data_IF_425132043015
#
_entry.id   IF_425132043015
#
_cell.length_a   1.000
_cell.length_b   1.000
_cell.length_c   1.000
_cell.angle_alpha   90.00
_cell.angle_beta   90.00
_cell.angle_gamma   90.00
#
_symmetry.space_group_name_H-M   'P 1'
#
loop_
_entity.id
_entity.type
_entity.pdbx_description
1 polymer ?
#
# COMPACT_ATOMS: atom_id res chain seq x y z
N UNK A 1 -4.22 -35.46 -16.13
CA UNK A 1 -3.29 -34.69 -15.09
C UNK A 1 -4.62 -34.03 -14.02
N UNK A 2 -3.82 -34.28 -12.85
CA UNK A 2 -5.02 -34.10 -11.81
C UNK A 2 -4.83 -32.49 -11.58
N UNK A 3 -6.10 -32.06 -11.35
CA UNK A 3 -6.17 -30.60 -11.77
C UNK A 3 -5.44 -29.94 -10.48
N UNK A 4 -4.30 -28.35 -10.92
CA UNK A 4 -4.02 -28.34 -9.66
C UNK A 4 -4.58 -27.16 -9.08
N UNK A 5 -4.36 -27.43 -7.59
CA UNK A 5 -5.13 -26.51 -6.62
C UNK A 5 -4.92 -25.40 -6.09
N UNK A 6 -5.46 -24.53 -6.55
CA UNK A 6 -4.90 -22.89 -6.11
C UNK A 6 -5.86 -22.57 -4.56
N UNK A 7 -5.70 -21.94 -3.78
CA UNK A 7 -6.40 -21.26 -2.56
C UNK A 7 -6.12 -19.76 -3.09
N UNK A 8 -7.19 -19.56 -2.81
CA UNK A 8 -7.26 -18.09 -2.36
C UNK A 8 -8.17 -17.56 -1.00
N UNK A 9 -7.54 -17.42 -0.27
CA UNK A 9 -7.74 -16.58 0.92
C UNK A 9 -8.75 -15.77 1.53
N UNK A 10 -8.89 -14.63 0.17
CA UNK A 10 -9.76 -13.66 0.24
C UNK A 10 -10.15 -12.81 -1.43
N UNK A 11 -11.03 -12.58 -1.71
CA UNK A 11 -11.71 -12.05 -3.11
C UNK A 11 -10.35 -10.75 -3.50
N UNK A 12 -10.18 -10.71 -4.68
CA UNK A 12 -9.33 -10.01 -4.80
C UNK A 12 -9.31 -8.86 -5.79
N UNK A 13 -9.80 -9.68 -6.90
CA UNK A 13 -10.55 -9.42 -8.77
C UNK A 13 -11.20 -10.19 -9.23
N UNK A 14 -12.17 -9.71 -9.64
CA UNK A 14 -13.10 -10.89 -10.06
C UNK A 14 -12.90 -11.03 -11.56
N UNK A 15 -11.65 -10.40 -12.32
CA UNK A 15 -11.17 -10.97 -13.62
C UNK A 15 -10.17 -12.18 -12.96
N UNK A 16 -9.17 -11.73 -12.02
CA UNK A 16 -8.41 -12.86 -11.63
C UNK A 16 -8.91 -14.19 -11.17
N UNK A 17 -10.07 -14.41 -10.03
CA UNK A 17 -10.55 -15.12 -9.80
C UNK A 17 -11.20 -16.18 -11.11
N UNK A 18 -11.61 -14.94 -12.22
CA UNK A 18 -12.10 -16.08 -13.63
C UNK A 18 -11.20 -16.50 -13.95
N UNK A 19 -10.33 -15.76 -14.52
CA UNK A 19 -8.92 -16.49 -15.48
C UNK A 19 -8.71 -18.13 -14.57
N UNK A 20 -8.25 -17.82 -13.20
CA UNK A 20 -7.79 -19.12 -12.17
C UNK A 20 -8.56 -20.10 -12.62
N UNK A 21 -9.84 -19.82 -12.19
CA UNK A 21 -10.74 -20.88 -12.75
C UNK A 21 -11.04 -21.87 -13.65
N UNK A 22 -10.80 -20.71 -15.16
CA UNK A 22 -10.53 -21.05 -16.43
C UNK A 22 -9.45 -22.29 -16.00
N UNK A 23 -8.22 -22.23 -15.21
CA UNK A 23 -7.07 -22.98 -15.44
C UNK A 23 -6.53 -23.90 -14.56
N UNK A 24 -6.98 -23.71 -13.38
CA UNK A 24 -7.26 -24.19 -12.19
C UNK A 24 -8.07 -24.79 -11.55
N UNK A 25 -7.81 -26.04 -10.21
CA UNK A 25 -9.37 -26.11 -9.19
C UNK A 25 -9.16 -25.03 -7.77
N UNK A 26 -10.08 -23.76 -8.20
CA UNK A 26 -9.98 -22.93 -7.28
C UNK A 26 -10.52 -22.84 -5.96
N UNK A 27 -9.98 -22.80 -4.90
CA UNK A 27 -10.49 -23.14 -3.47
C UNK A 27 -10.72 -22.18 -3.00
N UNK A 28 -11.85 -21.46 -3.03
CA UNK A 28 -12.11 -19.83 -2.10
C UNK A 28 -12.71 -19.80 -0.81
N UNK A 29 -11.90 -19.29 0.12
CA UNK A 29 -12.03 -19.38 1.46
C UNK A 29 -13.19 -18.55 2.04
N UNK A 30 -13.76 -17.75 1.19
CA UNK A 30 -14.54 -16.90 1.33
C UNK A 30 -15.81 -17.65 1.38
N UNK A 31 -16.22 -18.55 0.68
CA UNK A 31 -17.07 -19.30 0.20
C UNK A 31 -17.54 -20.50 0.89
N UNK A 32 -17.03 -20.70 2.28
CA UNK A 32 -17.12 -21.70 3.21
C UNK A 32 -16.85 -21.37 4.42
N UNK A 33 -17.72 -21.62 5.32
CA UNK A 33 -18.02 -21.30 6.93
C UNK A 33 -16.74 -22.33 7.75
N UNK A 34 -16.69 -22.93 7.46
CA UNK A 34 -15.48 -23.81 8.54
C UNK A 34 -14.04 -23.89 7.89
N UNK A 35 -13.81 -22.63 7.58
CA UNK A 35 -12.42 -22.52 6.90
C UNK A 35 -11.01 -23.03 7.09
N UNK A 36 -10.90 -23.16 8.28
CA UNK A 36 -9.66 -24.26 8.96
C UNK A 36 -9.65 -25.37 8.38
N UNK A 37 -10.94 -26.03 8.83
CA UNK A 37 -11.33 -27.45 8.29
C UNK A 37 -11.53 -28.27 7.03
N UNK A 38 -11.86 -26.67 6.16
CA UNK A 38 -11.79 -27.25 4.88
C UNK A 38 -10.11 -26.70 4.04
N UNK A 39 -9.35 -26.17 4.54
CA UNK A 39 -7.75 -26.18 4.09
C UNK A 39 -7.05 -27.88 4.46
N UNK A 40 -7.80 -27.95 5.65
CA UNK A 40 -6.62 -29.14 5.99
C UNK A 40 -7.25 -30.71 5.39
N UNK A 41 -8.90 -30.49 5.15
CA UNK A 41 -9.73 -31.54 3.87
C UNK A 41 -8.60 -31.36 2.85
N UNK A 42 -8.42 -30.45 2.22
CA UNK A 42 -7.79 -30.23 1.35
C UNK A 42 -6.59 -30.25 0.60
N UNK A 43 -5.32 -30.17 2.27
CA UNK A 43 -4.38 -29.84 2.27
C UNK A 43 -3.33 -30.73 1.51
N UNK A 44 -4.11 -31.39 0.91
CA UNK A 44 -2.63 -32.30 0.26
C UNK A 44 -3.08 -32.18 -1.26
N UNK A 45 -4.11 -31.33 -1.58
CA UNK A 45 -4.30 -30.74 -3.05
C UNK A 45 -3.90 -29.44 -3.30
N UNK A 46 -4.10 -28.69 -2.97
CA UNK A 46 -3.50 -27.09 -2.78
C UNK A 46 -2.01 -27.69 -3.01
N UNK A 47 -1.54 -26.66 -4.04
CA UNK A 47 -0.22 -26.54 -4.63
C UNK A 47 0.29 -24.62 -4.93
N UNK A 48 -0.48 -23.85 -4.80
CA UNK A 48 -0.66 -22.73 -4.61
C UNK A 48 -1.52 -21.58 -3.77
N UNK A 49 -1.16 -20.54 -3.86
CA UNK A 49 -2.09 -19.78 -2.92
C UNK A 49 -1.85 -18.55 -3.84
N UNK A 50 -2.89 -17.59 -3.94
CA UNK A 50 -2.86 -16.52 -4.17
C UNK A 50 -3.40 -15.62 -2.99
N UNK A 51 -2.91 -14.55 -2.74
CA UNK A 51 -3.19 -13.31 -1.77
C UNK A 51 -2.98 -12.68 -2.23
N UNK A 52 -2.77 -10.92 -1.11
CA UNK A 52 -3.00 -9.80 -1.71
C UNK A 52 -2.05 -9.16 -0.28
N UNK A 53 -2.43 -7.95 -0.22
CA UNK A 53 -1.72 -7.33 0.73
C UNK A 53 -2.67 -7.19 2.29
N UNK A 54 -3.81 -7.55 2.01
CA UNK A 54 -4.87 -7.82 3.26
C UNK A 54 -4.08 -9.38 3.67
N UNK A 55 -4.49 -10.36 2.99
CA UNK A 55 -4.26 -11.55 3.24
C UNK A 55 -3.12 -12.01 2.70
N UNK A 56 -2.43 -13.01 3.58
CA UNK A 56 -1.05 -13.67 2.55
C UNK A 56 -0.92 -15.20 2.60
N UNK A 57 0.26 -15.80 3.27
CA UNK A 57 0.56 -17.14 3.86
C UNK A 57 1.79 -16.95 4.89
N UNK A 58 1.03 -17.23 6.02
CA UNK A 58 1.53 -17.26 7.18
C UNK A 58 2.07 -18.25 7.45
N UNK A 59 3.08 -18.43 8.83
CA UNK A 59 3.53 -19.80 8.76
C UNK A 59 2.44 -20.90 9.22
N UNK A 60 1.30 -20.33 9.90
CA UNK A 60 0.74 -21.59 10.31
C UNK A 60 -0.12 -22.46 8.85
N UNK A 61 -0.62 -21.25 7.78
CA UNK A 61 -0.89 -22.07 6.87
C UNK A 61 0.01 -22.70 5.96
N UNK A 62 1.48 -22.18 6.01
CA UNK A 62 2.52 -22.85 5.17
C UNK A 62 2.55 -24.46 5.71
N UNK A 63 2.44 -24.65 7.20
CA UNK A 63 2.75 -25.42 7.80
C UNK A 63 1.36 -26.78 7.41
N UNK A 64 0.45 -26.57 7.71
CA UNK A 64 -0.69 -27.12 7.21
C UNK A 64 -0.97 -27.54 5.13
N UNK A 65 -0.33 -26.85 4.48
CA UNK A 65 -0.19 -27.30 3.00
C UNK A 65 1.00 -27.67 2.93
N UNK A 66 1.16 -29.28 2.66
CA UNK A 66 2.72 -29.94 2.95
C UNK A 66 2.73 -30.15 1.53
N UNK A 67 1.83 -29.58 0.80
CA UNK A 67 2.08 -30.10 -1.37
C UNK A 67 2.49 -28.41 -1.92
N UNK A 68 2.51 -27.57 -0.99
CA UNK A 68 2.51 -26.00 -1.45
C UNK A 68 3.75 -25.79 -2.30
N UNK A 69 3.60 -25.08 -3.00
CA UNK A 69 4.99 -25.10 -3.69
C UNK A 69 5.15 -23.31 -4.39
N UNK A 70 4.11 -23.01 -4.21
CA UNK A 70 4.19 -21.40 -4.86
C UNK A 70 3.10 -20.42 -3.93
N UNK A 71 3.36 -19.19 -3.72
CA UNK A 71 2.14 -18.35 -3.08
C UNK A 71 3.06 -17.05 -4.19
N UNK A 72 1.58 -16.71 -5.32
CA UNK A 72 1.65 -15.67 -5.43
C UNK A 72 0.72 -14.66 -5.30
N UNK A 73 1.69 -13.85 -4.55
CA UNK A 73 0.86 -12.46 -4.13
C UNK A 73 0.29 -11.13 -5.44
N UNK A 74 -1.02 -10.94 -5.34
CA UNK A 74 -1.41 -9.95 -6.04
C UNK A 74 -1.42 -8.13 -5.14
N UNK A 75 -0.05 -8.23 -4.95
CA UNK A 75 0.45 -7.02 -4.10
C UNK A 75 2.21 -7.11 -4.41
N UNK A 76 2.63 -5.87 -4.51
CA UNK A 76 4.33 -5.34 -4.08
C UNK A 76 4.41 -5.91 -2.61
N UNK A 77 4.10 -5.42 -1.81
CA UNK A 77 4.31 -5.50 -0.44
C UNK A 77 4.13 -6.87 -0.04
N UNK A 78 5.14 -7.64 0.74
CA UNK A 78 5.12 -9.01 1.11
C UNK A 78 4.88 -9.10 2.37
N UNK A 79 4.51 -8.32 3.42
CA UNK A 79 4.68 -8.36 4.78
C UNK A 79 3.44 -9.39 5.60
N UNK A 80 2.38 -9.86 4.70
CA UNK A 80 1.38 -11.13 4.90
C UNK A 80 1.91 -12.42 4.71
N UNK A 81 3.63 -12.31 3.98
CA UNK A 81 3.74 -14.10 3.17
C UNK A 81 4.96 -14.11 4.74
N UNK A 82 4.94 -14.88 5.16
CA UNK A 82 6.16 -15.46 5.69
C UNK A 82 7.30 -15.82 5.17
N UNK A 83 8.21 -15.25 4.44
CA UNK A 83 9.17 -15.45 3.23
C UNK A 83 10.21 -16.14 3.91
N UNK A 84 10.51 -16.24 5.49
CA UNK A 84 11.24 -17.23 5.96
C UNK A 84 10.99 -18.81 5.73
N UNK A 85 9.68 -18.52 6.20
CA UNK A 85 9.35 -20.00 6.40
C UNK A 85 9.26 -20.81 5.07
N UNK A 86 8.60 -19.61 4.05
CA UNK A 86 8.63 -20.23 2.66
C UNK A 86 9.74 -20.64 2.08
N UNK A 87 10.99 -19.55 2.19
CA UNK A 87 12.53 -20.35 2.14
C UNK A 87 13.08 -21.42 2.52
N UNK A 88 12.77 -21.98 3.57
CA UNK A 88 13.03 -23.53 4.64
C UNK A 88 12.24 -24.67 4.16
N UNK A 89 11.39 -24.00 3.39
CA UNK A 89 10.44 -25.33 2.82
C UNK A 89 10.49 -25.63 1.43
N UNK A 90 11.36 -24.53 0.65
CA UNK A 90 11.54 -24.48 -0.79
C UNK A 90 10.43 -24.05 -1.24
N UNK A 91 9.58 -22.97 -1.20
CA UNK A 91 8.12 -22.54 -1.19
C UNK A 91 8.61 -21.50 -2.22
N UNK A 92 8.32 -21.16 -3.36
CA UNK A 92 8.36 -19.99 -4.81
C UNK A 92 7.66 -18.74 -4.36
N UNK A 93 7.93 -17.77 -3.95
CA UNK A 93 7.16 -16.42 -3.41
C UNK A 93 7.09 -15.37 -5.05
N UNK A 94 6.41 -15.19 -5.19
CA UNK A 94 6.02 -13.92 -6.42
C UNK A 94 4.93 -12.18 -5.97
N UNK A 95 5.42 -11.95 -6.80
CA UNK A 95 4.53 -10.67 -6.94
C UNK A 95 4.19 -9.69 -7.90
N UNK A 96 3.73 -8.08 -7.67
CA UNK A 96 3.86 -7.68 -9.02
C UNK A 96 4.05 -6.63 -8.53
N UNK A 97 5.63 -6.64 -8.83
CA UNK A 97 6.41 -5.30 -9.29
C UNK A 97 6.47 -4.21 -10.68
N UNK A 98 6.35 -3.05 -10.07
CA UNK A 98 6.24 -2.40 -11.64
C UNK A 98 5.15 -2.05 -12.40
N UNK A 99 4.23 -3.00 -12.39
CA UNK A 99 2.66 -2.51 -12.85
C UNK A 99 1.90 -1.50 -11.93
N UNK A 100 2.25 -1.54 -10.67
CA UNK A 100 1.27 -0.52 -10.00
C UNK A 100 2.17 0.65 -9.80
N UNK A 101 3.64 1.31 -9.87
CA UNK A 101 4.15 2.22 -9.70
C UNK A 101 3.39 3.13 -10.01
N UNK A 102 2.69 3.47 -11.25
CA UNK A 102 2.48 5.18 -11.68
C UNK A 102 1.21 4.89 -11.12
N UNK A 103 0.57 3.88 -10.63
CA UNK A 103 -1.25 4.90 -10.05
C UNK A 103 -0.72 5.09 -8.66
N UNK A 104 0.16 4.38 -7.89
CA UNK A 104 0.25 4.63 -6.22
C UNK A 104 1.31 5.67 -6.26
N UNK A 105 1.83 6.10 -7.52
CA UNK A 105 2.27 7.96 -7.91
C UNK A 105 1.73 8.82 -7.77
N UNK A 106 0.60 8.64 -8.87
CA UNK A 106 -0.47 9.56 -8.80
C UNK A 106 -1.73 9.86 -7.82
N UNK A 107 -1.79 8.76 -7.12
CA UNK A 107 -2.88 8.68 -6.07
C UNK A 107 -1.82 9.39 -5.03
N UNK A 108 -0.36 9.70 -4.45
CA UNK A 108 0.31 10.34 -3.55
C UNK A 108 0.23 11.82 -3.83
N UNK A 109 0.50 12.14 -5.84
CA UNK A 109 0.16 13.60 -5.88
C UNK A 109 -1.60 13.90 -5.74
N UNK A 110 -1.95 13.09 -5.96
CA UNK A 110 -3.76 13.40 -5.60
C UNK A 110 -3.80 13.92 -4.55
N UNK A 111 -3.75 12.95 -3.57
CA UNK A 111 -4.13 13.04 -1.96
C UNK A 111 -3.34 14.44 -1.88
N UNK A 112 -2.04 14.86 -1.93
CA UNK A 112 -1.81 15.99 -2.23
C UNK A 112 -2.12 16.85 -2.25
N UNK A 113 -2.49 16.82 -3.17
CA UNK A 113 -3.56 18.40 -3.98
C UNK A 113 -5.06 18.10 -3.33
N UNK A 114 -5.61 17.15 -2.79
CA UNK A 114 -6.48 16.92 -2.33
C UNK A 114 -6.59 18.07 -0.96
N UNK A 115 -6.17 17.94 0.18
CA UNK A 115 -5.45 17.75 1.25
C UNK A 115 -5.26 19.04 1.20
N UNK A 116 -4.03 19.53 0.30
CA UNK A 116 -3.35 21.32 0.52
C UNK A 116 -4.41 22.32 -0.31
N UNK A 117 -5.40 21.60 -1.06
CA UNK A 117 -6.35 22.56 -2.18
C UNK A 117 -7.94 22.40 -1.48
N UNK A 118 -8.24 21.31 -0.50
CA UNK A 118 -9.11 21.03 0.11
C UNK A 118 -10.16 20.54 -0.95
N UNK A 119 -9.83 19.76 -1.75
CA UNK A 119 -11.09 19.54 -3.23
C UNK A 119 -11.81 18.61 -2.62
N UNK A 120 -11.77 17.85 -1.51
CA UNK A 120 -13.23 17.32 -1.38
C UNK A 120 -14.33 18.56 -0.49
N UNK A 121 -13.05 18.44 0.39
CA UNK A 121 -14.06 19.79 1.50
C UNK A 121 -14.63 21.05 0.42
N UNK A 122 -14.02 21.40 -0.60
CA UNK A 122 -14.53 22.56 -1.92
C UNK A 122 -15.57 21.88 -2.21
N UNK A 123 -15.84 20.84 -3.30
CA UNK A 123 -16.86 19.46 -4.03
C UNK A 123 -17.82 19.56 -2.52
N UNK A 124 -18.35 18.98 -1.34
CA UNK A 124 -18.88 19.06 -0.27
C UNK A 124 -19.63 20.75 -0.16
N UNK A 125 -18.94 21.49 -0.04
CA UNK A 125 -19.36 22.82 0.08
C UNK A 125 -20.14 23.47 -1.32
N UNK A 126 -19.81 23.36 -3.04
CA UNK A 126 -20.74 23.15 -3.47
C UNK A 126 -22.13 22.52 -3.70
N UNK A 127 -21.61 21.24 -3.50
CA UNK A 127 -22.86 20.35 -3.83
C UNK A 127 -24.08 20.56 -2.37
N UNK A 128 -23.61 20.99 -0.95
CA UNK A 128 -24.70 21.41 -0.12
C UNK A 128 -25.12 22.71 -0.46
N UNK A 129 -24.88 23.28 -1.70
CA UNK A 129 -25.26 24.78 -2.14
C UNK A 129 -25.27 26.10 -1.19
N UNK A 130 -23.86 25.77 -0.10
CA UNK A 130 -23.50 26.64 0.41
C UNK A 130 -22.80 27.88 -0.30
N UNK A 131 -22.10 27.60 -1.57
CA UNK A 131 -21.14 28.41 -2.31
C UNK A 131 -22.37 29.73 -2.90
N UNK A 132 -23.39 29.61 -2.94
CA UNK A 132 -24.56 30.34 -3.17
C UNK A 132 -25.05 31.80 -1.82
N UNK A 133 -24.19 31.60 -1.09
CA UNK A 133 -24.19 32.52 -0.01
C UNK A 133 -22.74 32.94 0.82
N UNK A 134 -21.99 32.41 0.29
CA UNK A 134 -20.24 33.09 0.56
C UNK A 134 -19.18 32.19 -0.23
N UNK A 135 -18.50 33.11 -0.59
CA UNK A 135 -17.12 32.30 -1.65
C UNK A 135 -16.31 31.53 -0.30
N UNK A 136 -15.61 29.98 -1.01
CA UNK A 136 -15.07 29.48 0.33
C UNK A 136 -13.77 29.74 0.03
N UNK A 137 -13.07 29.75 1.71
CA UNK A 137 -11.91 29.57 1.83
C UNK A 137 -10.50 30.03 1.03
N UNK A 138 -9.82 30.54 1.58
CA UNK A 138 -8.86 30.61 1.04
C UNK A 138 -7.86 29.13 1.11
N UNK A 139 -7.34 28.32 0.37
CA UNK A 139 -6.22 27.10 0.97
C UNK A 139 -4.84 27.46 0.45
N UNK A 140 -3.98 26.21 0.39
CA UNK A 140 -2.69 26.30 0.89
C UNK A 140 -2.49 26.19 -0.81
N UNK A 141 -1.03 27.27 -1.45
CA UNK A 141 -0.48 26.72 -2.47
C UNK A 141 0.59 25.16 -2.58
N UNK A 142 0.54 24.49 -3.35
CA UNK A 142 0.83 23.51 -3.87
C UNK A 142 2.03 23.74 -3.92
N UNK A 143 2.36 24.12 -5.39
CA UNK A 143 3.88 24.54 -5.64
C UNK A 143 4.87 25.23 -5.34
N UNK A 144 6.14 24.78 -4.91
CA UNK A 144 7.37 25.39 -4.60
C UNK A 144 7.45 24.92 -3.06
N UNK A 145 6.98 24.22 -2.65
CA UNK A 145 7.11 23.58 -1.70
C UNK A 145 7.72 22.57 -1.53
N UNK A 146 8.75 22.08 -0.18
CA UNK A 146 9.82 20.63 0.00
C UNK A 146 9.13 19.30 -0.10
N UNK A 147 9.15 18.47 -0.49
CA UNK A 147 8.12 17.52 -0.66
C UNK A 147 9.38 16.00 -0.07
N UNK A 148 9.34 15.71 1.10
CA UNK A 148 10.29 14.64 2.18
C UNK A 148 9.41 12.98 1.42
N UNK A 149 10.55 12.42 1.20
CA UNK A 149 9.64 11.47 0.75
C UNK A 149 10.81 10.29 1.85
N UNK A 150 9.64 9.42 2.51
CA UNK A 150 10.30 8.26 3.33
C UNK A 150 10.41 6.86 2.17
N UNK A 151 11.35 5.97 2.17
CA UNK A 151 11.74 5.23 1.24
C UNK A 151 11.61 5.48 -0.52
N UNK A 152 12.93 5.71 -0.85
CA UNK A 152 13.20 5.94 -2.35
C UNK A 152 13.29 4.73 -3.35
N UNK A 153 12.26 3.81 -3.21
CA UNK A 153 12.61 2.87 -4.34
C UNK A 153 11.65 3.00 -5.38
N UNK A 154 11.35 2.21 -6.17
CA UNK A 154 10.39 2.38 -7.25
C UNK A 154 9.52 3.14 -6.96
N UNK A 155 8.47 3.42 -6.32
CA UNK A 155 7.11 4.55 -5.47
C UNK A 155 7.57 5.24 -5.37
N UNK A 156 8.58 5.44 -4.72
CA UNK A 156 9.22 6.90 -4.06
C UNK A 156 9.83 7.64 -5.17
N UNK A 157 10.18 6.81 -5.80
CA UNK A 157 11.39 7.58 -7.59
C UNK A 157 10.26 8.03 -8.38
N UNK A 158 8.88 7.51 -8.76
CA UNK A 158 8.02 7.51 -9.49
C UNK A 158 6.93 9.00 -8.95
N UNK A 159 7.13 9.21 -7.62
CA UNK A 159 6.40 10.06 -6.73
C UNK A 159 7.45 11.38 -7.01
N UNK A 160 8.59 11.38 -6.37
CA UNK A 160 9.32 12.27 -6.92
C UNK A 160 9.40 12.83 -8.36
N UNK A 161 9.33 12.07 -9.45
CA UNK A 161 9.60 12.26 -10.60
C UNK A 161 8.51 13.45 -11.05
N UNK A 162 7.23 12.86 -10.67
CA UNK A 162 5.58 14.06 -10.45
C UNK A 162 5.77 15.19 -9.75
N UNK A 163 6.74 15.18 -8.41
CA UNK A 163 6.70 16.45 -7.62
C UNK A 163 7.72 17.55 -8.11
N UNK A 164 8.44 16.97 -9.28
CA UNK A 164 9.97 17.60 -9.91
C UNK A 164 8.82 18.78 -10.91
N UNK A 165 7.53 18.34 -11.79
CA UNK A 165 6.68 19.23 -12.39
C UNK A 165 6.11 19.77 -12.18
N UNK A 166 5.77 20.09 -11.04
CA UNK A 166 5.15 20.87 -9.81
C UNK A 166 6.57 21.86 -8.92
N UNK A 167 7.57 21.70 -9.30
CA UNK A 167 9.24 22.57 -8.99
C UNK A 167 9.39 22.34 -7.58
N UNK A 168 9.34 21.18 -6.70
CA UNK A 168 9.83 21.08 -5.90
C UNK A 168 11.26 20.72 -5.52
N UNK A 169 11.82 21.07 -4.44
CA UNK A 169 12.81 20.55 -3.72
C UNK A 169 12.31 18.97 -3.29
N UNK A 170 12.94 18.18 -3.87
CA UNK A 170 12.88 17.05 -3.17
C UNK A 170 13.96 16.31 -2.25
N UNK A 171 13.67 15.77 -0.96
CA UNK A 171 14.32 15.61 0.00
C UNK A 171 13.85 13.85 0.05
N UNK A 172 15.13 13.28 0.84
CA UNK A 172 14.42 11.80 1.29
C UNK A 172 15.10 10.74 2.40
N UNK A 173 14.83 10.14 3.25
CA UNK A 173 15.41 9.17 3.84
C UNK A 173 15.53 8.05 2.99
N UNK A 174 16.22 6.97 3.05
CA UNK A 174 16.16 5.30 2.81
C UNK A 174 17.24 4.91 3.88
N UNK A 175 16.49 3.49 4.31
CA UNK A 175 17.26 2.40 4.87
C UNK A 175 18.20 1.16 4.31
N UNK A 176 19.03 0.96 4.11
CA UNK A 176 19.94 1.71 3.67
C UNK A 176 19.87 3.05 2.73
N UNK A 177 21.24 3.70 2.87
CA UNK A 177 21.11 5.44 1.78
C UNK A 177 21.06 4.49 0.41
N UNK A 178 19.97 4.93 -0.60
CA UNK A 178 19.86 4.96 -1.97
C UNK A 178 21.27 5.61 -2.68
N UNK A 179 22.20 4.71 -3.57
CA UNK A 179 23.63 5.62 -4.06
C UNK A 179 23.42 6.41 -5.19
N UNK A 180 23.71 7.73 -5.44
CA UNK A 180 23.69 7.93 -6.58
C UNK A 180 22.02 8.61 -7.22
N UNK A 181 21.66 9.08 -6.25
CA UNK A 181 20.31 10.15 -6.34
C UNK A 181 21.02 11.51 -6.30
N UNK A 182 19.93 12.39 -6.98
CA UNK A 182 19.89 13.93 -7.38
C UNK A 182 19.90 14.52 -6.23
N UNK A 183 18.98 14.00 -4.96
CA UNK A 183 18.03 14.12 -4.26
C UNK A 183 18.88 14.72 -2.73
N UNK A 184 18.85 15.05 -2.25
CA UNK A 184 18.78 15.57 -0.73
C UNK A 184 19.08 14.51 0.58
N UNK A 185 19.92 13.71 0.74
CA UNK A 185 19.63 12.71 1.86
C UNK A 185 19.60 12.89 2.96
N UNK A 186 18.56 12.53 4.25
CA UNK A 186 18.55 12.65 5.45
C UNK A 186 18.51 11.45 5.86
N UNK A 187 19.53 10.82 6.75
CA UNK A 187 20.19 9.75 7.58
C UNK A 187 18.61 9.48 8.38
N UNK A 188 18.21 10.31 8.87
CA UNK A 188 16.71 10.23 10.22
C UNK A 188 15.33 10.74 9.72
N UNK A 189 14.50 10.00 9.79
CA UNK A 189 13.19 10.38 9.13
C UNK A 189 12.95 11.72 10.29
N UNK A 190 12.96 12.03 11.67
CA UNK A 190 12.70 12.92 12.49
C UNK A 190 13.45 14.44 11.55
N UNK A 191 14.69 13.93 10.90
CA UNK A 191 15.61 15.28 10.15
C UNK A 191 14.68 15.58 8.69
N UNK A 192 14.49 14.88 8.54
CA UNK A 192 13.60 14.57 6.49
C UNK A 192 12.27 15.29 7.31
N UNK A 193 11.47 15.11 8.22
CA UNK A 193 10.42 15.72 8.27
C UNK A 193 10.77 17.20 9.15
N UNK A 194 11.38 17.51 9.52
CA UNK A 194 11.58 18.96 10.21
C UNK A 194 12.33 19.42 8.98
N UNK A 195 12.77 19.29 7.66
CA UNK A 195 13.15 19.89 6.41
C UNK A 195 12.07 19.99 5.15
N UNK A 196 10.96 19.19 5.40
CA UNK A 196 9.93 18.77 4.21
C UNK A 196 8.52 19.59 4.82
N UNK A 197 7.77 20.50 3.84
CA UNK A 197 6.46 20.74 4.36
C UNK A 197 5.52 19.70 3.86
N UNK A 198 5.65 18.28 2.87
CA UNK A 198 5.00 17.55 2.78
C UNK A 198 5.90 16.41 3.02
N UNK A 199 5.03 15.44 3.83
CA UNK A 199 6.34 13.93 4.13
C UNK A 199 5.18 12.65 3.50
N UNK A 200 5.94 12.18 2.22
CA UNK A 200 5.19 11.44 1.65
C UNK A 200 5.75 10.07 2.35
N UNK A 201 4.85 8.51 3.16
CA UNK A 201 5.41 7.60 3.26
C UNK A 201 5.05 6.48 2.24
N UNK A 202 6.72 5.77 1.37
CA UNK A 202 6.84 5.40 0.35
C UNK A 202 7.91 4.26 0.21
N UNK A 203 8.07 3.62 1.66
CA UNK A 203 8.80 2.68 2.21
C UNK A 203 7.78 1.15 2.49
N UNK A 204 8.59 -0.12 2.42
CA UNK A 204 8.02 -1.18 2.91
C UNK A 204 7.90 -1.14 4.04
N UNK A 205 6.79 -1.85 5.09
CA UNK A 205 5.96 -2.72 6.48
C UNK A 205 7.28 -3.76 6.29
N UNK A 206 7.96 -3.19 7.70
CA UNK A 206 8.85 -4.36 8.11
C UNK A 206 8.82 -3.71 9.96
N UNK A 207 9.45 -4.87 10.68
CA UNK A 207 9.56 -5.12 12.44
C UNK A 207 10.73 -3.21 12.32
N UNK A 208 11.37 -3.07 11.81
CA UNK A 208 11.95 -2.30 11.98
C UNK A 208 11.50 -0.44 11.34
N UNK A 209 10.55 -0.61 10.51
CA UNK A 209 10.07 0.23 9.77
C UNK A 209 8.29 0.50 10.40
N UNK A 210 7.89 -0.43 11.56
CA UNK A 210 6.64 -0.19 12.18
C UNK A 210 6.99 0.94 12.97
N UNK A 211 5.36 1.67 13.02
CA UNK A 211 5.73 2.92 13.64
C UNK A 211 6.53 3.90 13.45
N UNK A 212 7.28 4.21 12.35
CA UNK A 212 8.86 5.05 11.96
C UNK A 212 7.83 5.95 12.11
N UNK A 213 6.54 6.59 10.97
CA UNK A 213 6.06 8.17 11.85
C UNK A 213 5.31 8.02 13.00
N UNK A 214 6.29 8.31 14.04
CA UNK A 214 5.93 8.03 15.67
C UNK A 214 5.60 9.85 16.03
N UNK A 215 5.00 10.12 16.76
CA UNK A 215 4.98 11.29 17.56
C UNK A 215 6.08 12.30 17.35
N UNK A 216 7.06 11.50 17.61
CA UNK A 216 8.78 12.61 17.08
C UNK A 216 8.54 13.17 16.11
N UNK A 217 8.49 12.26 15.04
CA UNK A 217 8.68 12.70 13.26
C UNK A 217 7.03 13.81 13.00
N UNK A 218 5.97 13.33 13.71
CA UNK A 218 4.43 14.02 13.47
C UNK A 218 4.93 15.68 13.79
N UNK A 219 5.12 15.55 15.62
CA UNK A 219 5.91 16.93 15.76
C UNK A 219 6.69 17.53 15.14
N UNK A 220 7.67 17.08 14.55
CA UNK A 220 9.04 17.46 13.18
C UNK A 220 8.39 18.28 12.03
N UNK A 221 7.06 17.22 11.73
CA UNK A 221 6.26 18.05 10.76
C UNK A 221 6.00 18.84 10.68
N UNK A 222 4.93 18.86 11.84
CA UNK A 222 4.33 19.88 12.86
C UNK A 222 3.17 20.32 12.38
N UNK A 223 2.70 21.83 12.62
CA UNK A 223 1.12 22.49 12.14
C UNK A 223 1.06 22.62 10.76
N UNK A 224 1.74 23.00 9.89
CA UNK A 224 1.85 23.46 8.83
C UNK A 224 2.30 22.39 7.68
N UNK A 225 2.63 20.80 8.20
CA UNK A 225 2.90 19.94 7.60
C UNK A 225 1.68 18.98 7.38
N UNK A 226 2.35 18.51 5.98
CA UNK A 226 1.30 17.47 5.48
C UNK A 226 1.86 15.67 5.90
N UNK A 227 0.94 15.28 5.81
CA UNK A 227 1.49 13.70 6.00
C UNK A 227 0.99 13.03 4.80
N UNK A 228 1.39 12.09 3.95
CA UNK A 228 0.82 11.03 3.30
C UNK A 228 0.94 9.87 3.33
N UNK A 229 0.22 8.97 3.24
CA UNK A 229 0.63 7.45 3.29
C UNK A 229 -0.37 6.92 1.95
N UNK A 230 0.93 6.17 1.54
CA UNK A 230 0.44 5.23 0.33
C UNK A 230 0.83 3.39 0.68
N UNK A 231 1.38 3.53 1.46
CA UNK A 231 2.13 2.47 1.80
C UNK A 231 1.71 1.46 2.34
N UNK A 232 1.68 1.51 3.97
CA UNK A 232 0.74 0.56 4.91
C UNK A 232 0.91 1.35 5.65
N UNK A 233 -0.57 1.58 6.90
CA UNK A 233 -1.18 2.11 8.10
C UNK A 233 -0.05 1.98 9.12
N UNK A 234 0.17 0.82 9.24
CA UNK A 234 1.27 0.33 10.33
C UNK A 234 2.23 1.10 10.13
N UNK A 235 2.88 1.41 9.81
CA UNK A 235 4.02 2.75 9.53
C UNK A 235 3.84 4.11 10.27
N UNK A 236 2.70 4.37 10.77
CA UNK A 236 2.55 5.42 11.39
C UNK A 236 1.78 5.00 12.46
N UNK A 237 2.16 5.82 14.01
CA UNK A 237 1.46 5.57 15.20
C UNK A 237 -0.06 6.20 15.06
N UNK A 238 -1.09 5.14 14.14
CA UNK A 238 -2.43 5.95 14.33
C UNK A 238 -2.98 6.95 15.40
N UNK A 239 -2.96 6.08 17.07
CA UNK A 239 -3.52 7.29 17.83
C UNK A 239 -2.58 8.43 17.91
N UNK A 240 -1.04 8.29 17.83
CA UNK A 240 -0.79 9.65 17.70
C UNK A 240 -0.86 10.40 16.38
N UNK A 241 -1.16 10.24 15.53
CA UNK A 241 -1.84 10.88 14.15
C UNK A 241 -3.16 11.33 14.55
N UNK A 242 -3.73 10.54 15.05
CA UNK A 242 -5.28 10.96 15.15
C UNK A 242 -5.61 12.18 16.37
N UNK A 243 -4.92 12.28 17.53
CA UNK A 243 -4.14 13.45 18.43
C UNK A 243 -3.67 14.15 17.08
N UNK A 244 -2.59 14.03 17.22
CA UNK A 244 -1.74 15.30 16.32
C UNK A 244 -2.91 16.27 15.55
N UNK A 245 -3.66 15.51 14.65
CA UNK A 245 -4.30 16.09 13.82
C UNK A 245 -5.83 16.96 14.61
N UNK A 246 -6.37 16.55 15.97
CA UNK A 246 -7.29 17.03 16.49
C UNK A 246 -6.71 18.35 17.31
N UNK A 247 -5.22 18.06 18.02
CA UNK A 247 -4.54 18.97 18.76
C UNK A 247 -4.34 20.17 17.99
N UNK A 248 -4.22 20.30 16.53
CA UNK A 248 -3.32 20.67 15.42
C UNK A 248 -2.27 20.81 15.52
N UNK A 249 -1.17 20.10 16.17
CA UNK A 249 0.28 19.20 15.92
C UNK A 249 0.80 19.56 14.79
N UNK A 250 -0.63 18.78 13.99
CA UNK A 250 -0.21 18.05 12.58
C UNK A 250 -1.07 18.83 12.10
N UNK A 251 -0.71 19.70 10.47
CA UNK A 251 -1.42 20.57 9.72
C UNK A 251 -2.81 19.53 9.09
N UNK A 252 -2.34 18.71 7.95
CA UNK A 252 -3.32 17.93 7.17
C UNK A 252 -2.45 16.71 6.94
N UNK A 253 -3.43 15.49 6.75
CA UNK A 253 -3.25 14.48 6.27
C UNK A 253 -4.17 13.80 5.23
N UNK A 254 -3.42 12.97 4.40
CA UNK A 254 -3.98 12.61 2.76
C UNK A 254 -3.67 10.99 3.10
N UNK A 255 -4.52 9.83 3.56
CA UNK A 255 -4.41 8.70 3.66
C UNK A 255 -5.21 7.91 2.74
N UNK A 256 -4.30 6.89 2.31
CA UNK A 256 -4.86 5.77 1.40
C UNK A 256 -5.19 4.23 2.59
N UNK A 257 -3.81 4.15 3.53
CA UNK A 257 -4.12 3.03 4.47
C UNK A 257 -4.22 3.71 5.50
N UNK A 258 -4.75 2.17 6.62
CA UNK A 258 -4.85 2.41 7.83
C UNK A 258 -4.48 1.18 9.03
N UNK A 259 -4.24 1.36 10.35
CA UNK A 259 -3.21 0.71 11.20
C UNK A 259 -4.06 -1.34 11.28
N UNK A 260 -5.94 -0.87 10.88
CA UNK A 260 -6.11 -2.34 11.18
C UNK A 260 -7.55 -2.40 9.97
N UNK A 261 -6.88 -1.96 8.57
CA UNK A 261 -8.07 -1.71 7.47
C UNK A 261 -9.15 -3.19 7.49
N UNK A 262 -10.26 -2.83 7.46
CA UNK A 262 -10.93 -1.61 6.86
C UNK A 262 -11.22 -1.13 7.61
N UNK A 263 -11.28 -0.92 8.92
CA UNK A 263 -11.43 -0.05 10.71
C UNK A 263 -10.34 1.07 9.88
N UNK A 264 -11.34 2.13 10.56
CA UNK A 264 -10.66 3.73 9.89
C UNK A 264 -11.32 4.49 11.50
N UNK A 265 -10.00 4.93 12.01
CA UNK A 265 -11.18 6.10 13.80
C UNK A 265 -12.22 7.06 13.15
N UNK A 266 -13.22 6.74 13.33
CA UNK A 266 -14.33 7.53 13.84
C UNK A 266 -13.67 8.61 14.03
N UNK A 267 -13.00 9.47 14.65
CA UNK A 267 -12.68 10.52 15.14
C UNK A 267 -11.94 11.91 13.73
N UNK A 268 -11.61 10.50 12.99
CA UNK A 268 -11.62 11.38 11.76
C UNK A 268 -12.44 11.38 10.68
N UNK A 269 -13.35 11.43 10.87
CA UNK A 269 -14.41 11.37 9.94
C UNK A 269 -15.16 12.81 10.27
N UNK A 270 -15.07 13.69 10.67
CA UNK A 270 -15.55 14.96 11.17
C UNK A 270 -14.40 15.74 10.91
N UNK A 271 -13.01 15.60 10.35
CA UNK A 271 -11.99 15.99 10.11
C UNK A 271 -11.88 16.83 8.60
N UNK A 272 -12.06 18.17 8.79
CA UNK A 272 -11.41 18.91 7.50
C UNK A 272 -10.59 18.68 7.01
N UNK A 273 -9.21 18.43 7.65
CA UNK A 273 -8.04 19.02 7.20
C UNK A 273 -7.93 17.20 6.90
N UNK A 274 -8.58 16.43 6.60
CA UNK A 274 -8.37 15.10 6.51
C UNK A 274 -8.52 14.96 4.91
N UNK A 275 -8.28 13.87 4.07
CA UNK A 275 -8.90 12.86 3.34
C UNK A 275 -8.52 11.66 3.25
N UNK A 276 -9.77 10.83 3.71
CA UNK A 276 -9.56 9.32 3.82
C UNK A 276 -9.80 8.40 2.23
N UNK A 277 -9.07 7.91 2.28
CA UNK A 277 -9.06 6.78 0.86
C UNK A 277 -9.20 5.35 1.08
N UNK A 278 -9.94 4.25 0.97
CA UNK A 278 -10.19 2.95 1.22
C UNK A 278 -9.25 1.69 0.46
N UNK A 279 -7.89 2.33 0.53
CA UNK A 279 -7.05 1.56 0.06
C UNK A 279 -6.99 1.21 -1.49
N UNK A 280 -6.88 2.11 -2.50
CA UNK A 280 -7.18 2.56 -3.81
C UNK A 280 -6.19 3.10 -4.81
N UNK A 281 -4.90 2.99 -3.88
CA UNK A 281 -3.96 3.49 -4.49
C UNK A 281 -3.26 2.91 -6.15
N UNK A 282 -3.57 1.24 -6.20
CA UNK A 282 -3.57 0.24 -7.22
C UNK A 282 -4.72 0.14 -8.14
N UNK A 283 -6.17 0.95 -7.91
CA UNK A 283 -7.33 0.40 -7.83
C UNK A 283 -7.59 1.16 -9.38
N UNK A 284 -7.02 1.15 -10.07
CA UNK A 284 -7.63 0.78 -11.45
C UNK A 284 -7.87 0.20 -12.16
N UNK A 285 -8.68 -0.24 -13.16
CA UNK A 285 -8.97 -1.25 -14.14
C UNK A 285 -7.67 -2.06 -14.72
N UNK A 286 -7.16 -1.08 -15.39
CA UNK A 286 -5.73 -1.30 -15.98
C UNK A 286 -4.78 -1.77 -15.36
N UNK A 287 -4.41 -1.42 -14.23
CA UNK A 287 -3.17 -1.87 -13.42
C UNK A 287 -3.85 -3.35 -12.36
N UNK A 288 -5.15 -3.13 -11.66
CA UNK A 288 -5.92 -4.69 -11.52
C UNK A 288 -5.45 -5.46 -12.72
N UNK A 289 -5.47 -5.59 -13.70
CA UNK A 289 -5.48 -6.39 -15.17
C UNK A 289 -4.24 -6.83 -14.42
N UNK A 290 -3.12 -5.66 -15.26
CA UNK A 290 -1.70 -5.87 -15.08
C UNK A 290 -1.42 -6.75 -14.31
N UNK A 291 -1.74 -6.60 -13.13
CA UNK A 291 -1.22 -7.16 -11.64
C UNK A 291 -1.62 -8.71 -11.72
N UNK A 292 -3.09 -9.01 -12.21
CA UNK A 292 -3.93 -10.27 -12.24
C UNK A 292 -3.15 -11.16 -13.80
N UNK A 293 -2.84 -10.55 -14.53
CA UNK A 293 -2.32 -11.01 -15.71
C UNK A 293 -0.53 -11.33 -15.37
N UNK A 294 0.21 -10.54 -14.18
CA UNK A 294 1.46 -11.17 -13.45
C UNK A 294 1.10 -12.71 -12.69
N UNK A 295 0.16 -12.23 -11.99
CA UNK A 295 -0.12 -13.57 -11.18
C UNK A 295 -0.47 -14.95 -12.00
N UNK A 296 -0.93 -14.86 -12.57
CA UNK A 296 -1.37 -15.81 -13.51
C UNK A 296 0.00 -16.56 -14.22
N UNK A 297 0.76 -15.58 -14.85
CA UNK A 297 1.59 -16.41 -15.58
C UNK A 297 2.93 -16.07 -14.90
N UNK A 298 3.21 -16.21 -13.61
CA UNK A 298 3.81 -16.54 -12.46
C UNK A 298 3.56 -17.95 -12.41
N UNK A 299 2.11 -18.06 -11.91
CA UNK A 299 1.34 -19.32 -11.94
C UNK A 299 1.37 -20.49 -12.80
N UNK A 300 1.21 -19.81 -14.04
CA UNK A 300 1.75 -21.27 -15.56
C UNK A 300 3.42 -21.16 -15.31
N UNK A 301 3.90 -19.95 -14.74
CA UNK A 301 5.47 -20.39 -15.81
C UNK A 301 6.18 -21.45 -14.39
N UNK A 302 5.74 -21.50 -13.09
CA UNK A 302 6.01 -22.15 -12.21
C UNK A 302 5.31 -23.89 -12.83
N UNK A 303 4.17 -23.99 -13.05
CA UNK A 303 3.86 -25.40 -13.25
C UNK A 303 3.93 -26.07 -14.54
N UNK A 304 4.52 -24.84 -15.15
CA UNK A 304 5.16 -25.08 -16.72
C UNK A 304 6.87 -25.40 -16.64
N UNK A 305 7.45 -25.67 -15.43
CA UNK A 305 8.64 -25.69 -14.62
C UNK A 305 9.52 -24.70 -16.29
N UNK A 306 8.91 -23.26 -15.80
CA UNK A 306 9.71 -21.92 -16.50
C UNK A 306 10.34 -20.97 -15.59
N UNK A 307 11.09 -20.36 -15.71
CA UNK A 307 11.61 -19.60 -14.73
C UNK A 307 10.46 -18.66 -14.52
N UNK A 308 9.79 -18.24 -13.61
CA UNK A 308 9.24 -17.23 -12.64
C UNK A 308 9.39 -15.89 -13.09
N UNK A 309 8.18 -15.11 -13.25
CA UNK A 309 8.20 -14.00 -13.77
C UNK A 309 9.26 -12.55 -13.08
N UNK A 310 8.04 -12.83 -11.83
CA UNK A 310 8.71 -12.26 -10.46
C UNK A 310 8.86 -12.57 -9.22
N UNK A 311 9.82 -12.98 -9.17
CA UNK A 311 10.22 -13.80 -7.75
C UNK A 311 11.27 -12.96 -7.00
N UNK A 312 10.40 -13.71 -5.62
CA UNK A 312 10.62 -13.35 -4.51
C UNK A 312 11.78 -13.64 -3.89
N UNK A 313 11.51 -14.87 -3.58
CA UNK A 313 12.17 -16.41 -2.91
C UNK A 313 12.43 -17.45 -4.28
#
# INVERSE_FOLDING_TARGET
>A
MDSIGVLMPVPVSAYLEQELEKRFNVFKLWTVPHKTQFIKDHATSIRAIVGNASTGADAELIETLPKLEIVASFSVGMDKVDLKKCKEKGIRVTNTPDVLNDDVADLAIGLVLAVMRRLCESDRYVRSGQWKKSDYKLTTKFTGKTVGILGLGRIGKAVAKRAEAFSYPIVYCSIPEEPNLKYKYYPSVVELAFNCDILVVACPLTEETRHIINREVIDALGPKGVLINIARGPLVDEPELVSALLEGRLGVAGLDVYQNEPEVPEQLFGLENVVLLPHVASGTVETRNAMADLVIGNLEAHFLNKPLLTPVV
#
